data_IF_577087706793
#
_entry.id   IF_577087706793
#
_cell.length_a   1.000
_cell.length_b   1.000
_cell.length_c   1.000
_cell.angle_alpha   90.00
_cell.angle_beta   90.00
_cell.angle_gamma   90.00
#
_symmetry.space_group_name_H-M   'P 1'
#
loop_
_entity.id
_entity.type
_entity.pdbx_description
1 polymer ?
#
# COMPACT_ATOMS: atom_id res chain seq x y z
N UNK A 1 -14.19 2.38 11.64
CA UNK A 1 -13.10 2.11 12.52
C UNK A 1 -11.52 1.43 11.80
N UNK A 2 -10.44 2.42 11.74
CA UNK A 2 -9.39 1.95 11.12
C UNK A 2 -8.30 1.40 11.53
N UNK A 3 -7.68 0.30 10.91
CA UNK A 3 -6.72 -0.50 11.89
C UNK A 3 -5.63 0.77 12.15
N UNK A 4 -5.40 1.55 12.05
CA UNK A 4 -4.51 2.65 12.77
C UNK A 4 -5.21 3.04 14.42
N UNK A 5 -6.41 3.54 14.59
CA UNK A 5 -7.19 3.48 15.32
C UNK A 5 -7.53 2.34 16.57
N UNK A 6 -7.61 1.15 15.90
CA UNK A 6 -7.49 -0.18 16.64
C UNK A 6 -6.44 -0.75 17.54
N UNK A 7 -4.84 0.14 16.76
CA UNK A 7 -4.24 -0.06 17.31
C UNK A 7 -3.47 0.81 18.68
N UNK A 8 -3.95 2.40 18.16
CA UNK A 8 -3.96 3.55 19.21
C UNK A 8 -5.01 3.25 20.40
N UNK A 9 -5.86 2.86 20.58
CA UNK A 9 -6.22 1.84 21.59
C UNK A 9 -6.10 1.46 22.54
N UNK A 10 -4.88 0.20 22.20
CA UNK A 10 -4.12 -0.52 22.70
C UNK A 10 -2.76 0.28 23.43
N UNK A 11 -2.41 1.61 23.69
CA UNK A 11 -1.67 2.27 24.68
C UNK A 11 -0.21 1.83 23.99
N UNK A 12 0.12 1.56 22.14
CA UNK A 12 1.72 1.13 22.16
C UNK A 12 2.20 3.12 22.46
N UNK A 13 3.31 2.59 22.13
CA UNK A 13 4.55 3.76 22.26
C UNK A 13 4.40 4.98 21.29
N UNK A 14 3.92 3.87 20.15
CA UNK A 14 3.98 4.58 18.50
C UNK A 14 3.20 3.80 17.95
N UNK A 15 2.82 4.74 16.45
CA UNK A 15 1.79 3.65 15.71
C UNK A 15 2.42 4.67 14.26
N UNK A 16 2.84 3.96 13.03
CA UNK A 16 3.52 4.56 12.11
C UNK A 16 3.32 3.38 11.32
N UNK A 17 3.03 4.16 9.72
CA UNK A 17 2.57 2.93 8.54
C UNK A 17 4.00 2.97 7.43
N UNK A 18 4.07 2.21 7.27
CA UNK A 18 5.64 2.27 5.78
C UNK A 18 4.57 1.19 5.00
N UNK A 19 4.47 1.92 4.21
CA UNK A 19 3.91 1.60 2.59
C UNK A 19 5.19 1.37 1.37
N UNK A 20 5.12 0.31 0.70
CA UNK A 20 6.32 -0.11 -0.12
C UNK A 20 6.27 0.51 -1.22
N UNK A 21 4.52 0.57 -1.86
CA UNK A 21 3.77 1.75 -3.18
C UNK A 21 2.86 2.57 -2.28
N UNK A 22 2.74 3.49 -2.84
CA UNK A 22 2.19 4.49 -2.72
C UNK A 22 1.44 5.28 -3.76
N UNK A 23 -0.23 5.26 -3.64
CA UNK A 23 -0.86 5.98 -4.74
C UNK A 23 -1.54 7.45 -4.45
N UNK A 24 -0.80 8.47 -4.80
CA UNK A 24 -0.81 9.80 -4.05
C UNK A 24 -2.36 9.97 -4.82
N UNK A 25 -2.93 9.95 -5.78
CA UNK A 25 -3.74 10.00 -6.61
C UNK A 25 -5.20 9.74 -6.53
N UNK A 26 -4.80 8.34 -5.73
CA UNK A 26 -5.76 7.81 -5.26
C UNK A 26 -6.28 8.04 -4.03
N UNK A 27 -5.39 8.81 -3.37
CA UNK A 27 -6.21 8.92 -1.59
C UNK A 27 -7.17 9.55 -1.73
N UNK A 28 -8.04 9.38 -0.69
CA UNK A 28 -9.27 8.95 -0.86
C UNK A 28 -9.45 9.63 0.72
N UNK A 29 -8.62 9.60 1.69
CA UNK A 29 -8.70 9.57 3.00
C UNK A 29 -7.02 10.22 3.61
N UNK A 30 -7.18 11.26 4.13
CA UNK A 30 -5.88 12.07 4.50
C UNK A 30 -4.97 11.39 5.28
N UNK A 31 -6.01 10.82 6.14
CA UNK A 31 -5.38 10.37 7.89
C UNK A 31 -4.69 8.44 7.08
N UNK A 32 -5.27 8.21 5.89
CA UNK A 32 -4.41 7.01 5.54
C UNK A 32 -3.12 7.56 4.62
N UNK A 33 -2.07 8.78 4.78
CA UNK A 33 -1.33 8.91 4.26
C UNK A 33 -0.24 8.08 4.95
N UNK A 34 0.85 7.00 4.78
CA UNK A 34 1.72 6.59 4.99
C UNK A 34 3.22 7.18 5.71
N UNK A 35 3.59 6.94 6.74
CA UNK A 35 4.97 8.00 7.19
C UNK A 35 6.15 6.97 6.66
N UNK A 36 6.10 6.35 5.85
CA UNK A 36 7.14 6.01 4.82
C UNK A 36 7.19 5.49 3.79
N UNK A 37 7.09 5.82 2.91
CA UNK A 37 7.04 5.91 0.98
C UNK A 37 8.41 4.86 0.68
N UNK A 38 7.98 3.99 -0.02
CA UNK A 38 9.23 3.28 -1.03
C UNK A 38 9.18 3.87 -2.17
N UNK A 39 8.34 3.76 -2.82
CA UNK A 39 7.75 4.31 -4.09
C UNK A 39 6.47 5.02 -4.42
N UNK A 40 6.68 6.54 -4.77
CA UNK A 40 5.16 7.11 -5.28
C UNK A 40 5.04 6.43 -7.01
N UNK A 41 4.08 5.85 -6.81
CA UNK A 41 3.87 5.63 -8.38
C UNK A 41 1.92 6.13 -8.66
N UNK A 42 1.88 6.39 -10.39
CA UNK A 42 0.96 6.40 -10.60
C UNK A 42 0.16 5.87 -10.66
N UNK A 43 -1.50 6.24 -10.59
CA UNK A 43 -2.68 5.08 -10.90
C UNK A 43 -2.68 4.28 -12.07
N UNK A 44 -1.31 3.20 -11.51
CA UNK A 44 -1.59 1.74 -12.36
C UNK A 44 -1.94 0.61 -11.70
N UNK A 45 -2.18 -0.45 -12.31
CA UNK A 45 -2.37 -1.69 -11.70
C UNK A 45 -0.54 -2.03 -12.00
N UNK A 46 -0.62 -2.88 -10.28
CA UNK A 46 1.04 -3.63 -10.18
C UNK A 46 0.30 -5.03 -9.93
N UNK A 47 1.43 -5.31 -10.32
CA UNK A 47 1.09 -6.66 -9.88
C UNK A 47 2.90 -7.31 -9.28
N UNK A 48 3.36 -8.43 -8.42
CA UNK A 48 4.84 -8.87 -8.38
C UNK A 48 5.04 -8.28 -6.91
N UNK A 49 6.32 -8.78 -6.49
CA UNK A 49 6.44 -8.47 -5.35
C UNK A 49 5.33 -8.66 -3.72
N UNK A 50 4.82 -9.75 -3.98
CA UNK A 50 3.59 -9.96 -3.09
C UNK A 50 1.98 -9.52 -3.35
N UNK A 51 1.98 -8.50 -4.62
CA UNK A 51 1.34 -8.23 -4.81
C UNK A 51 0.35 -9.08 -6.17
N UNK A 52 -1.17 -8.81 -6.38
CA UNK A 52 -1.82 -10.21 -7.13
C UNK A 52 -2.80 -9.49 -7.91
N UNK A 53 -2.78 -10.43 -9.01
CA UNK A 53 -4.27 -10.73 -9.61
C UNK A 53 -5.08 -11.56 -10.07
N UNK A 54 -6.36 -11.99 -9.07
CA UNK A 54 -6.98 -13.04 -9.07
C UNK A 54 -5.79 -14.08 -8.40
N UNK A 55 -5.24 -14.07 -7.23
CA UNK A 55 -4.00 -14.55 -6.64
C UNK A 55 -2.92 -15.56 -7.66
N UNK A 56 -2.62 -14.76 -8.79
CA UNK A 56 -1.52 -14.32 -9.39
C UNK A 56 -0.37 -13.58 -9.44
N UNK A 57 0.82 -13.77 -9.92
CA UNK A 57 1.52 -13.02 -9.66
C UNK A 57 2.53 -12.63 -8.96
N UNK A 58 2.05 -13.10 -7.47
CA UNK A 58 3.13 -12.90 -6.12
C UNK A 58 4.44 -12.70 -5.79
N UNK A 59 5.04 -14.10 -6.79
CA UNK A 59 6.05 -14.51 -6.59
C UNK A 59 6.64 -14.11 -7.82
N UNK A 60 6.58 -13.35 -8.41
CA UNK A 60 7.76 -12.45 -9.54
C UNK A 60 8.14 -11.60 -8.31
N UNK A 61 9.36 -11.55 -8.92
CA UNK A 61 10.70 -10.90 -8.20
C UNK A 61 10.83 -9.32 -7.84
N UNK A 62 9.99 -8.72 -9.27
CA UNK A 62 9.78 -7.60 -9.26
C UNK A 62 8.58 -6.91 -9.28
N UNK A 63 8.52 -5.58 -9.64
CA UNK A 63 6.85 -4.40 -9.49
C UNK A 63 6.86 -5.02 -11.44
N UNK A 64 5.72 -5.29 -11.83
CA UNK A 64 5.75 -5.15 -13.05
C UNK A 64 4.00 -3.92 -12.99
N UNK A 65 4.07 -3.42 -13.79
CA UNK A 65 2.51 -2.49 -14.54
C UNK A 65 1.77 -3.50 -15.45
N UNK A 66 0.54 -4.13 -15.01
CA UNK A 66 -0.38 -4.95 -16.16
C UNK A 66 -0.87 -3.86 -17.29
N UNK A 67 -0.74 -4.21 -18.52
CA UNK A 67 -1.25 -3.47 -19.63
C UNK A 67 -2.57 -3.57 -19.77
N UNK A 68 -3.41 -2.93 -20.75
CA UNK A 68 -4.81 -3.13 -20.58
C UNK A 68 -5.82 -3.34 -19.61
N UNK A 69 -5.40 -2.38 -18.37
CA UNK A 69 -6.20 -3.14 -17.09
C UNK A 69 -7.33 -1.75 -17.29
#
# INVERSE_FOLDING_TARGET
KTLKETLIVQKPASVRVAALLFKPDCLQHAEAKPDFVGFEIPNAFVVGYGLDYDGYGRALNDLYVVQDF
#
